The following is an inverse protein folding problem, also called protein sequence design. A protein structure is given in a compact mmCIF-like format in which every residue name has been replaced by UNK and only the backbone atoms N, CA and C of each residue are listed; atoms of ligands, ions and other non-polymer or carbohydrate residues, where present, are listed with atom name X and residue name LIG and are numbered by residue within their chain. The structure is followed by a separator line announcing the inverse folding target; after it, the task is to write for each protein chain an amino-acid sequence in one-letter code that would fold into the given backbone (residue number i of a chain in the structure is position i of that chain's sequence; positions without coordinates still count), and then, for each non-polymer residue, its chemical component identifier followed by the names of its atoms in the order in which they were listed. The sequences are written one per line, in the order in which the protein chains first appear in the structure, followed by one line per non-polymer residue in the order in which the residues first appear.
data_IF_889096964499
#
_entry.id   IF_889096964499
#
_cell.length_a   1.000
_cell.length_b   1.000
_cell.length_c   1.000
_cell.angle_alpha   90.00
_cell.angle_beta   90.00
_cell.angle_gamma   90.00
#
_symmetry.space_group_name_H-M   'P 1'
#
loop_
_entity.id
_entity.type
_entity.pdbx_description
1 polymer ?
#
# COMPACT_ATOMS: atom_id res chain seq x y z
N UNK A 1 12.83 65.36 -10.70
CA UNK A 1 11.60 64.08 -10.87
C UNK A 1 12.44 63.30 -9.96
N UNK A 2 11.92 62.65 -9.20
CA UNK A 2 12.34 61.78 -7.93
C UNK A 2 11.68 60.75 -8.25
N UNK A 3 12.63 59.28 -8.53
CA UNK A 3 12.61 58.03 -9.15
C UNK A 3 11.72 57.23 -7.18
N UNK A 4 11.08 56.19 -7.60
CA UNK A 4 10.08 55.77 -6.67
C UNK A 4 10.88 54.51 -5.85
N UNK A 5 10.54 54.72 -4.40
CA UNK A 5 10.44 53.59 -3.50
C UNK A 5 9.45 52.71 -3.75
N UNK A 6 10.19 51.44 -3.08
CA UNK A 6 9.57 50.19 -3.57
C UNK A 6 10.16 49.77 -2.03
N UNK A 7 9.80 49.69 -0.62
CA UNK A 7 9.02 48.96 0.09
C UNK A 7 8.99 47.74 -0.60
N UNK A 8 9.47 47.04 1.30
CA UNK A 8 8.69 45.65 1.86
C UNK A 8 8.55 44.71 0.95
N UNK A 9 9.15 43.86 1.22
CA UNK A 9 8.52 42.32 1.13
C UNK A 9 9.17 41.41 2.18
N UNK A 10 8.82 40.91 3.51
CA UNK A 10 9.26 40.40 4.55
C UNK A 10 8.15 39.16 3.94
N UNK A 11 8.99 37.86 3.67
CA UNK A 11 7.81 36.68 3.41
C UNK A 11 8.72 35.17 3.93
N UNK A 12 8.37 35.15 5.23
CA UNK A 12 8.65 33.58 5.14
C UNK A 12 9.20 32.85 5.37
N UNK A 13 9.98 32.52 6.12
CA UNK A 13 10.83 31.37 6.75
C UNK A 13 9.30 30.22 7.08
N UNK A 14 9.49 29.48 6.18
CA UNK A 14 8.54 28.28 6.29
C UNK A 14 8.98 27.45 6.97
N UNK A 15 9.09 27.25 8.55
CA UNK A 15 8.94 26.73 9.58
C UNK A 15 8.16 25.17 8.77
N UNK A 16 8.38 24.34 7.74
CA UNK A 16 8.00 22.75 7.48
C UNK A 16 8.56 21.91 8.83
N UNK A 17 8.03 21.96 9.70
CA UNK A 17 7.26 20.66 10.54
C UNK A 17 7.74 19.86 9.64
N UNK A 18 8.49 19.04 9.65
CA UNK A 18 8.43 17.50 9.38
C UNK A 18 7.78 16.44 10.20
N UNK A 19 6.74 16.88 10.78
CA UNK A 19 6.75 15.21 11.30
C UNK A 19 6.41 14.56 10.46
N UNK A 20 8.07 13.88 10.89
CA UNK A 20 8.23 11.99 10.24
C UNK A 20 7.25 11.58 11.19
N UNK A 21 6.34 11.29 11.25
CA UNK A 21 5.47 10.07 10.84
C UNK A 21 5.94 8.85 10.66
N UNK A 22 6.02 8.09 11.69
CA UNK A 22 6.95 6.54 11.17
C UNK A 22 5.89 6.29 9.69
N UNK A 23 6.55 5.90 8.97
CA UNK A 23 5.97 5.09 7.23
C UNK A 23 6.47 3.97 7.87
N UNK A 24 5.65 3.39 8.97
CA UNK A 24 4.84 2.42 8.70
C UNK A 24 4.84 1.76 7.25
N UNK A 25 5.75 1.29 6.96
CA UNK A 25 5.99 0.69 5.64
C UNK A 25 4.46 -0.08 5.37
N UNK A 26 3.31 0.64 5.01
CA UNK A 26 2.38 -0.54 4.51
C UNK A 26 3.01 -0.67 3.44
N UNK A 27 3.58 -1.65 3.16
CA UNK A 27 3.95 -2.47 1.84
C UNK A 27 2.93 -2.25 0.89
N UNK A 28 2.91 -2.43 -0.27
CA UNK A 28 1.96 -1.29 -1.33
C UNK A 28 1.59 -2.72 -1.30
N UNK A 29 0.02 -2.27 -0.63
CA UNK A 29 -1.10 -3.39 -0.91
C UNK A 29 -1.13 -4.00 -2.32
N UNK A 30 -1.24 -2.86 -2.91
CA UNK A 30 -1.66 -3.30 -4.80
C UNK A 30 -0.15 -4.37 -5.36
N UNK A 31 1.08 -3.84 -4.84
CA UNK A 31 2.17 -4.64 -5.02
C UNK A 31 1.71 -6.49 -4.49
N UNK A 32 1.94 -6.67 -3.19
CA UNK A 32 1.40 -7.70 -2.79
C UNK A 32 -0.10 -8.69 -2.80
N UNK A 33 -0.89 -7.87 -3.49
CA UNK A 33 -2.59 -8.18 -4.54
C UNK A 33 -1.89 -9.11 -5.45
N UNK A 34 -1.18 -8.40 -6.52
CA UNK A 34 -0.25 -8.26 -7.88
C UNK A 34 0.03 -10.10 -7.41
N UNK A 35 1.14 -10.28 -6.72
CA UNK A 35 2.24 -11.90 -6.27
C UNK A 35 0.90 -12.18 -5.43
N UNK A 36 -0.15 -12.47 -5.08
CA UNK A 36 -0.66 -13.36 -4.43
C UNK A 36 -1.80 -13.65 -5.80
N UNK A 37 -2.62 -12.69 -6.75
CA UNK A 37 -3.18 -13.50 -7.87
C UNK A 37 -2.61 -13.95 -8.75
N UNK A 38 -0.94 -13.32 -8.58
CA UNK A 38 -0.15 -14.28 -9.99
C UNK A 38 0.39 -15.74 -9.30
N UNK A 39 0.19 -15.55 -7.80
CA UNK A 39 0.43 -17.28 -7.28
C UNK A 39 -0.96 -18.37 -7.80
N UNK A 40 -1.94 -17.55 -7.23
CA UNK A 40 -3.50 -18.09 -7.64
C UNK A 40 -4.14 -18.50 -9.29
N UNK A 41 -3.31 -17.78 -10.38
CA UNK A 41 -2.79 -18.06 -11.51
C UNK A 41 -2.13 -19.11 -12.03
N UNK A 42 -0.70 -19.51 -11.18
CA UNK A 42 0.00 -20.27 -11.65
C UNK A 42 -0.14 -21.19 -9.97
N UNK A 43 -0.68 -21.98 -9.57
CA UNK A 43 -0.77 -22.51 -8.22
C UNK A 43 0.06 -24.20 -8.14
N UNK A 44 0.22 -24.49 -9.22
CA UNK A 44 1.03 -25.57 -9.34
C UNK A 44 2.50 -25.17 -9.40
N UNK A 45 3.03 -24.11 -9.91
CA UNK A 45 4.65 -23.67 -9.83
C UNK A 45 5.01 -23.14 -7.79
N UNK A 46 3.71 -22.53 -7.20
CA UNK A 46 3.69 -22.24 -6.03
C UNK A 46 3.44 -23.67 -4.79
N UNK A 47 2.78 -25.09 -5.83
CA UNK A 47 2.80 -26.06 -4.68
C UNK A 47 1.79 -26.07 -3.89
N UNK A 48 0.83 -25.19 -4.60
CA UNK A 48 -0.38 -24.47 -3.50
C UNK A 48 -1.60 -25.54 -3.55
N UNK A 49 -2.40 -26.56 -2.51
CA UNK A 49 -3.06 -26.79 -3.16
C UNK A 49 -4.70 -26.22 -3.24
N UNK A 50 -5.50 -27.21 -4.11
CA UNK A 50 -6.76 -26.24 -4.78
C UNK A 50 -7.62 -26.08 -3.29
N UNK A 51 -7.31 -26.43 -2.13
CA UNK A 51 -8.25 -26.17 -1.10
C UNK A 51 -7.56 -24.36 -0.28
N UNK A 52 -6.09 -24.34 -0.77
CA UNK A 52 -5.44 -23.28 -0.27
C UNK A 52 -5.54 -22.27 -1.12
N UNK A 53 -5.05 -22.49 -2.10
CA UNK A 53 -6.16 -21.48 -3.73
C UNK A 53 -7.50 -20.91 -3.29
N UNK A 54 -8.49 -21.88 -3.07
CA UNK A 54 -9.44 -21.37 -2.76
C UNK A 54 -9.80 -19.86 -1.47
N UNK A 55 -8.92 -20.60 -0.42
CA UNK A 55 -9.08 -19.83 0.73
C UNK A 55 -8.09 -18.64 0.72
N UNK A 56 -6.78 -18.79 -0.63
CA UNK A 56 -6.30 -17.19 -0.43
C UNK A 56 -7.01 -16.32 -1.92
N UNK A 57 -8.20 -16.73 -2.63
CA UNK A 57 -8.85 -15.83 -3.50
C UNK A 57 -10.04 -15.51 -2.66
N UNK A 58 -10.44 -15.95 -1.40
CA UNK A 58 -11.09 -15.59 -0.17
C UNK A 58 -11.15 -14.02 0.39
N UNK A 59 -9.53 -14.64 0.79
CA UNK A 59 -8.67 -13.75 1.24
C UNK A 59 -8.28 -12.23 0.24
N UNK A 60 -7.71 -12.55 -0.67
CA UNK A 60 -7.30 -11.51 -1.99
C UNK A 60 -8.81 -10.66 -2.18
N UNK A 61 -9.88 -11.09 -2.49
CA UNK A 61 -11.59 -10.80 -2.69
C UNK A 61 -11.31 -9.35 -1.29
N UNK A 62 -11.07 -10.24 0.15
CA UNK A 62 -11.78 -9.18 0.91
C UNK A 62 -10.04 -8.21 0.86
N UNK A 63 -9.16 -8.80 0.94
CA UNK A 63 -7.94 -7.31 0.68
C UNK A 63 -8.15 -6.26 -0.33
N UNK A 64 -8.58 -6.66 -1.73
CA UNK A 64 -8.80 -5.70 -3.07
C UNK A 64 -10.33 -4.60 -2.50
N UNK A 65 -11.04 -5.73 -1.20
CA UNK A 65 -12.44 -4.41 -1.08
C UNK A 65 -11.67 -3.81 0.03
N UNK A 66 -10.91 -3.61 1.09
CA UNK A 66 -10.20 -2.74 1.85
C UNK A 66 -9.48 -1.59 0.87
N UNK A 67 -8.96 -2.08 0.19
CA UNK A 67 -7.91 -1.13 -0.80
C UNK A 67 -8.94 -0.44 -1.31
N UNK A 68 -10.37 -0.77 -1.87
CA UNK A 68 -11.50 -0.06 -2.50
C UNK A 68 -11.90 0.83 -1.64
N UNK A 69 -11.67 0.42 -0.20
CA UNK A 69 -12.31 1.45 0.45
C UNK A 69 -11.01 2.29 1.40
N UNK A 70 -9.94 1.84 0.92
CA UNK A 70 -9.02 3.00 1.16
C UNK A 70 -8.12 2.78 2.57
N UNK A 71 -8.52 1.47 2.99
CA UNK A 71 -8.01 1.05 4.13
C UNK A 71 -6.78 0.03 4.04
N UNK A 72 -5.47 0.87 3.95
CA UNK A 72 -4.34 0.06 3.03
C UNK A 72 -4.08 -1.01 4.44
N UNK A 73 -4.55 -0.66 5.63
CA UNK A 73 -3.81 -1.56 6.60
C UNK A 73 -4.41 -2.96 6.78
N UNK A 74 -5.65 -2.89 6.93
CA UNK A 74 -6.61 -3.62 6.89
C UNK A 74 -6.35 -4.70 5.47
N UNK A 75 -6.33 -3.97 4.49
CA UNK A 75 -5.65 -4.87 2.84
C UNK A 75 -4.24 -5.48 3.19
N UNK A 76 -3.43 -4.45 3.70
CA UNK A 76 -2.15 -5.48 4.29
C UNK A 76 -2.31 -6.47 4.69
N UNK A 77 -2.79 -6.77 5.75
CA UNK A 77 -3.16 -7.81 7.31
C UNK A 77 -3.85 -9.10 6.30
N UNK A 78 -4.59 -8.54 5.63
CA UNK A 78 -5.57 -10.10 4.53
C UNK A 78 -4.41 -10.02 3.45
N UNK A 79 -4.15 -9.80 3.12
CA UNK A 79 -2.85 -9.60 1.94
C UNK A 79 -1.86 -10.59 2.32
N UNK A 80 -1.42 -10.57 3.62
CA UNK A 80 -0.01 -10.90 4.25
C UNK A 80 -0.77 -12.40 4.73
N UNK A 81 -1.67 -12.61 5.33
CA UNK A 81 -2.18 -13.79 5.62
C UNK A 81 -2.31 -14.56 4.44
N UNK A 82 -2.79 -14.34 3.20
CA UNK A 82 -3.11 -14.86 1.90
C UNK A 82 -1.59 -15.67 1.84
N UNK A 83 -0.35 -14.72 1.77
CA UNK A 83 0.81 -15.14 1.27
C UNK A 83 1.38 -15.95 2.07
N UNK A 84 0.99 -15.86 3.57
CA UNK A 84 1.56 -16.77 4.43
C UNK A 84 1.09 -17.61 4.09
N UNK A 85 0.00 -18.49 3.45
CA UNK A 85 -1.41 -19.89 3.23
C UNK A 85 -0.86 -20.27 2.22
N UNK A 86 -0.07 -19.69 1.15
CA UNK A 86 0.47 -19.82 -0.13
C UNK A 86 2.00 -19.90 -0.28
N UNK A 87 2.60 -19.88 0.89
CA UNK A 87 4.45 -19.69 0.32
C UNK A 87 4.65 -18.36 -0.38
N UNK A 88 3.98 -17.20 -0.51
CA UNK A 88 4.05 -16.36 -1.42
C UNK A 88 5.26 -15.64 -0.96
N UNK A 89 6.24 -15.47 -1.34
CA UNK A 89 6.77 -14.01 -1.00
C UNK A 89 6.61 -12.61 -2.09
#
# INVERSE_FOLDING_TARGET
MPGKSNLLTIMLTCSAFMIAAPAIALADCAEDIDKVERALGTPGDYGIDVTTAESMRVLLDQANEKRRDGDEAACQELINQAKQMGNVE
#
